data_IF_005733608229
#
_entry.id   IF_005733608229
#
_cell.length_a   1.000
_cell.length_b   1.000
_cell.length_c   1.000
_cell.angle_alpha   90.00
_cell.angle_beta   90.00
_cell.angle_gamma   90.00
#
_symmetry.space_group_name_H-M   'P 1'
#
loop_
_entity.id
_entity.type
_entity.pdbx_description
1 polymer ?
#
# COMPACT_ATOMS: atom_id res chain seq x y z
N UNK A 1 1.97 -9.30 -23.00
CA UNK A 1 0.37 -8.61 -22.26
C UNK A 1 0.48 -6.90 -22.22
N UNK A 2 -0.51 -6.23 -22.65
CA UNK A 2 -0.95 -4.53 -23.05
C UNK A 2 -0.29 -4.24 -21.54
N UNK A 3 -0.86 -4.78 -20.47
CA UNK A 3 -0.62 -4.83 -19.24
C UNK A 3 1.09 -4.55 -18.78
N UNK A 4 1.50 -5.67 -19.19
CA UNK A 4 3.05 -5.78 -18.96
C UNK A 4 4.23 -4.62 -19.59
N UNK A 5 3.74 -4.68 -20.83
CA UNK A 5 4.30 -3.08 -21.97
C UNK A 5 4.45 -1.90 -21.18
N UNK A 6 2.62 -1.57 -20.71
CA UNK A 6 2.67 -0.34 -19.75
C UNK A 6 3.25 -0.31 -18.24
N UNK A 7 3.40 -1.66 -17.92
CA UNK A 7 3.96 -1.64 -16.15
C UNK A 7 5.81 -0.83 -17.02
N UNK A 8 6.18 -1.74 -17.60
CA UNK A 8 7.60 -1.57 -18.53
C UNK A 8 7.55 -0.15 -17.97
N UNK A 9 6.70 0.65 -19.43
CA UNK A 9 6.95 1.97 -19.50
C UNK A 9 6.40 2.16 -18.06
N UNK A 10 5.84 2.83 -17.59
CA UNK A 10 5.70 2.99 -16.17
C UNK A 10 6.67 3.44 -15.34
N UNK A 11 7.50 2.14 -15.20
CA UNK A 11 8.48 1.79 -14.37
C UNK A 11 10.23 1.95 -14.63
N UNK A 12 9.91 1.95 -15.97
CA UNK A 12 11.63 1.77 -16.74
C UNK A 12 12.51 0.39 -16.62
N UNK A 13 11.40 -0.06 -16.11
CA UNK A 13 12.04 -1.78 -16.20
C UNK A 13 12.13 -2.51 -17.26
N UNK A 14 12.94 -3.08 -18.04
CA UNK A 14 13.65 -4.11 -18.72
C UNK A 14 12.28 -5.54 -19.14
N UNK A 15 11.82 -5.68 -17.87
CA UNK A 15 10.48 -6.94 -18.09
C UNK A 15 9.72 -6.75 -16.99
N UNK A 16 8.76 -7.09 -17.17
CA UNK A 16 7.34 -7.19 -16.03
C UNK A 16 6.74 -8.29 -15.81
N UNK A 17 6.28 -9.01 -14.96
CA UNK A 17 5.13 -10.17 -14.73
C UNK A 17 3.88 -9.89 -13.64
N UNK A 18 2.96 -10.56 -13.88
CA UNK A 18 1.67 -9.52 -13.35
C UNK A 18 0.81 -11.12 -13.08
N UNK A 19 0.58 -11.16 -11.38
CA UNK A 19 0.20 -12.47 -10.42
C UNK A 19 -0.85 -11.69 -9.97
N UNK A 20 -1.99 -12.87 -8.90
CA UNK A 20 -2.82 -12.26 -8.90
C UNK A 20 -2.95 -11.04 -6.79
N UNK A 21 -1.80 -11.13 -6.64
CA UNK A 21 -1.16 -10.33 -5.72
C UNK A 21 -0.18 -10.48 -5.02
N UNK A 22 0.78 -9.65 -4.46
CA UNK A 22 1.85 -9.26 -3.90
C UNK A 22 2.55 -10.41 -3.03
N UNK A 23 1.52 -11.26 -1.88
CA UNK A 23 2.11 -12.58 -1.35
C UNK A 23 2.30 -13.50 -2.77
N UNK A 24 1.27 -13.94 -3.48
CA UNK A 24 1.74 -14.45 -4.72
C UNK A 24 2.86 -14.05 -5.40
N UNK A 25 3.47 -12.87 -5.88
CA UNK A 25 4.52 -12.38 -6.45
C UNK A 25 5.93 -12.55 -5.43
N UNK A 26 5.75 -12.91 -4.15
CA UNK A 26 6.85 -13.20 -3.22
C UNK A 26 7.29 -14.54 -3.21
N UNK A 27 5.96 -15.49 -2.94
CA UNK A 27 6.25 -16.86 -2.92
C UNK A 27 6.56 -17.51 -4.10
N UNK A 28 6.04 -17.04 -5.22
CA UNK A 28 6.85 -17.04 -6.60
C UNK A 28 8.15 -16.51 -7.05
N UNK A 29 8.68 -15.45 -6.59
CA UNK A 29 9.96 -15.09 -6.64
C UNK A 29 10.85 -15.79 -5.72
N UNK A 30 10.48 -16.42 -4.57
CA UNK A 30 11.33 -17.13 -4.08
C UNK A 30 11.42 -18.29 -3.97
N UNK A 31 10.28 -19.03 -4.24
CA UNK A 31 10.56 -20.39 -4.75
C UNK A 31 10.62 -20.81 -6.30
N UNK A 32 11.05 -19.91 -7.15
CA UNK A 32 11.64 -20.05 -8.46
C UNK A 32 13.98 -19.42 -8.47
N UNK A 33 13.67 -18.85 -7.43
CA UNK A 33 15.49 -18.11 -7.17
C UNK A 33 15.86 -18.76 -6.38
N UNK A 34 15.35 -19.11 -5.25
CA UNK A 34 16.17 -19.96 -4.02
C UNK A 34 15.48 -21.08 -3.46
N UNK A 35 14.45 -21.50 -3.89
CA UNK A 35 14.30 -23.09 -3.38
C UNK A 35 15.51 -23.52 -3.03
N UNK A 36 14.97 -24.23 -1.82
CA UNK A 36 16.18 -25.58 -1.17
C UNK A 36 17.35 -24.45 -0.56
N UNK A 37 17.05 -23.02 -0.73
CA UNK A 37 18.56 -22.60 -0.45
C UNK A 37 18.12 -21.52 0.33
N UNK A 38 19.45 -20.49 0.92
CA UNK A 38 19.20 -19.57 1.88
C UNK A 38 19.13 -18.30 1.43
N UNK A 39 18.03 -17.54 2.17
CA UNK A 39 17.65 -15.78 1.83
C UNK A 39 17.49 -15.19 2.71
N UNK A 40 18.85 -14.07 3.07
CA UNK A 40 19.17 -13.26 3.81
C UNK A 40 18.36 -12.04 3.86
N UNK A 41 17.95 -11.95 5.20
CA UNK A 41 17.01 -10.71 5.25
C UNK A 41 17.09 -10.09 6.74
N UNK A 42 17.02 -8.82 6.61
CA UNK A 42 17.42 -7.84 7.96
C UNK A 42 15.74 -8.61 9.34
N UNK A 43 16.20 -8.85 10.19
CA UNK A 43 15.22 -9.02 11.29
C UNK A 43 14.32 -8.09 11.39
N UNK A 44 14.74 -6.98 11.54
CA UNK A 44 13.78 -5.24 11.21
C UNK A 44 12.49 -5.62 10.14
N UNK A 45 12.81 -6.09 9.21
CA UNK A 45 12.16 -6.18 8.35
C UNK A 45 10.93 -7.77 7.91
N UNK A 46 11.13 -8.58 8.85
CA UNK A 46 10.50 -9.92 9.07
C UNK A 46 9.18 -9.38 9.41
N UNK A 47 7.93 -8.58 8.44
CA UNK A 47 6.66 -8.09 8.74
C UNK A 47 5.50 -9.37 8.86
N UNK A 48 4.89 -8.66 9.45
CA UNK A 48 3.26 -9.40 9.40
C UNK A 48 2.08 -7.83 8.89
N UNK A 49 1.85 -8.24 8.10
CA UNK A 49 0.29 -7.10 7.40
C UNK A 49 -0.85 -7.96 7.77
N UNK A 50 -1.55 -7.23 7.09
CA UNK A 50 -3.11 -7.42 7.48
C UNK A 50 -3.47 -9.03 7.08
N UNK A 51 -4.63 -9.41 7.51
CA UNK A 51 -4.84 -10.77 7.18
C UNK A 51 -3.59 -11.91 7.52
N UNK A 52 -3.04 -11.74 9.02
CA UNK A 52 -1.87 -12.72 8.84
C UNK A 52 -0.64 -13.17 8.41
N UNK A 53 -0.86 -12.54 7.21
CA UNK A 53 0.51 -12.31 6.43
C UNK A 53 1.25 -12.36 7.06
N UNK A 54 2.49 -13.14 7.12
CA UNK A 54 3.89 -13.20 7.95
C UNK A 54 5.00 -13.73 6.70
N UNK A 55 5.90 -12.49 6.46
CA UNK A 55 6.88 -12.99 5.81
C UNK A 55 7.53 -14.13 5.97
N UNK A 56 7.88 -14.62 7.20
CA UNK A 56 9.00 -15.84 7.95
C UNK A 56 7.35 -17.33 6.79
N UNK A 57 6.50 -17.61 7.33
CA UNK A 57 5.63 -18.14 6.86
C UNK A 57 5.16 -18.35 5.36
N UNK A 58 5.19 -17.16 4.28
CA UNK A 58 5.49 -17.27 3.01
C UNK A 58 7.09 -17.47 2.67
N UNK A 59 7.70 -17.06 3.27
CA UNK A 59 9.05 -18.21 3.05
C UNK A 59 9.33 -19.49 3.32
N UNK A 60 8.68 -19.92 4.05
CA UNK A 60 8.59 -21.59 4.32
C UNK A 60 7.64 -21.89 3.44
N UNK A 61 6.61 -21.68 2.81
CA UNK A 61 5.85 -21.82 1.87
C UNK A 61 6.67 -22.23 0.41
N UNK A 62 7.69 -20.98 0.31
CA UNK A 62 7.70 -20.65 -0.93
C UNK A 62 9.35 -21.93 -1.03
N UNK A 63 9.56 -22.80 -0.25
CA UNK A 63 10.79 -24.09 -0.02
C UNK A 63 11.99 -23.20 0.15
N UNK A 64 12.22 -21.96 1.15
CA UNK A 64 13.18 -21.29 1.00
C UNK A 64 13.76 -21.42 2.18
N UNK A 65 15.33 -21.41 2.96
CA UNK A 65 15.66 -21.38 4.25
C UNK A 65 15.82 -19.38 4.60
N UNK A 66 15.35 -19.40 5.44
CA UNK A 66 15.22 -17.90 6.30
C UNK A 66 17.22 -17.51 6.84
N UNK A 67 17.73 -16.81 6.48
CA UNK A 67 18.65 -16.33 7.34
C UNK A 67 18.52 -14.78 7.67
N UNK A 68 17.85 -14.76 9.06
CA UNK A 68 18.14 -13.86 9.97
C UNK A 68 19.44 -13.34 10.19
N UNK A 69 19.52 -11.63 10.00
CA UNK A 69 20.59 -10.70 10.19
C UNK A 69 20.32 -9.44 11.23
N UNK A 70 21.09 -9.29 11.94
CA UNK A 70 20.93 -7.86 12.73
C UNK A 70 19.81 -8.28 13.64
N UNK A 71 19.30 -7.02 14.12
CA UNK A 71 18.36 -7.01 15.54
C UNK A 71 16.99 -6.24 14.75
N UNK A 72 15.85 -5.93 15.85
CA UNK A 72 15.16 -5.94 15.40
C UNK A 72 14.84 -4.42 14.74
N UNK A 73 16.13 -3.65 15.24
CA UNK A 73 15.78 -1.68 15.67
C UNK A 73 17.42 -1.66 14.29
N UNK A 74 18.09 -2.58 14.25
CA UNK A 74 19.52 -1.99 13.95
C UNK A 74 20.22 -3.47 12.97
N UNK A 75 20.42 -2.93 11.68
CA UNK A 75 21.25 -4.03 10.69
C UNK A 75 21.95 -3.00 10.30
N UNK A 76 23.49 -3.97 9.97
CA UNK A 76 24.20 -3.02 9.42
C UNK A 76 25.23 -3.88 8.12
N UNK A 77 25.34 -3.17 7.30
CA UNK A 77 25.83 -4.12 6.19
C UNK A 77 26.91 -5.38 6.11
N UNK A 78 27.59 -5.43 7.68
CA UNK A 78 28.28 -6.16 7.75
C UNK A 78 27.45 -7.10 8.64
N UNK A 79 26.71 -7.21 9.00
CA UNK A 79 25.51 -8.51 9.35
C UNK A 79 25.45 -9.60 7.78
N UNK A 80 25.06 -8.51 6.89
CA UNK A 80 24.23 -9.37 5.65
C UNK A 80 26.00 -10.00 4.83
N UNK A 81 26.72 -9.19 5.19
CA UNK A 81 28.17 -9.85 4.55
C UNK A 81 28.81 -11.07 5.18
N UNK A 82 28.34 -11.04 6.53
CA UNK A 82 29.00 -12.42 7.32
C UNK A 82 28.08 -13.48 7.25
N UNK A 83 26.78 -13.20 6.73
CA UNK A 83 25.62 -14.09 6.55
C UNK A 83 25.72 -14.95 5.14
N UNK A 84 26.20 -14.40 4.08
CA UNK A 84 26.54 -14.58 2.65
C UNK A 84 27.67 -15.94 3.02
N UNK A 85 26.64 -17.19 2.16
CA UNK A 85 27.79 -18.83 2.13
C UNK A 85 27.46 -19.37 0.79
N UNK A 86 27.91 -20.54 0.59
CA UNK A 86 27.77 -20.97 -0.61
C UNK A 86 26.11 -20.96 -0.86
N UNK A 87 25.32 -21.82 0.46
CA UNK A 87 23.98 -21.49 0.18
C UNK A 87 23.36 -20.22 -0.09
N UNK A 88 23.59 -19.53 0.05
CA UNK A 88 23.18 -17.91 -0.41
C UNK A 88 22.59 -18.15 -1.54
N UNK A 89 21.18 -17.93 -2.23
CA UNK A 89 20.84 -17.76 -3.53
C UNK A 89 20.45 -16.19 -3.80
N UNK A 90 20.13 -15.48 -2.64
CA UNK A 90 19.47 -13.97 -3.12
C UNK A 90 19.59 -13.26 -1.42
N UNK A 91 19.94 -11.69 -1.70
CA UNK A 91 19.60 -11.31 -0.48
C UNK A 91 17.84 -10.69 -0.89
N UNK A 92 17.18 -10.29 0.02
CA UNK A 92 15.91 -9.63 0.47
C UNK A 92 15.82 -8.31 1.09
N UNK A 93 15.66 -7.79 0.55
CA UNK A 93 15.19 -6.09 1.63
C UNK A 93 13.47 -6.14 1.51
N UNK A 94 13.11 -6.00 2.48
CA UNK A 94 11.34 -5.77 2.27
C UNK A 94 11.24 -4.78 3.24
N UNK A 95 10.51 -3.24 2.48
CA UNK A 95 10.51 -1.93 2.88
C UNK A 95 8.76 -2.13 3.69
N UNK A 96 9.41 -1.66 4.83
CA UNK A 96 8.22 -1.55 6.53
C UNK A 96 6.60 -0.57 5.97
N UNK A 97 6.25 -1.11 5.04
CA UNK A 97 5.13 -0.43 4.22
C UNK A 97 3.80 -0.54 5.68
N UNK A 98 3.88 -0.33 6.61
CA UNK A 98 2.68 -0.80 7.67
C UNK A 98 3.19 -0.33 8.91
N UNK A 99 4.71 0.40 9.03
CA UNK A 99 4.85 0.39 10.58
C UNK A 99 6.22 1.78 10.15
N UNK A 100 6.52 1.75 11.53
CA UNK A 100 7.58 2.71 11.41
C UNK A 100 8.32 2.03 12.83
N UNK A 101 9.54 1.77 12.62
CA UNK A 101 10.50 2.10 13.83
C UNK A 101 11.23 3.34 14.76
N UNK A 102 10.93 3.76 15.65
CA UNK A 102 11.61 5.30 15.86
C UNK A 102 12.35 4.87 17.23
N UNK A 103 13.28 5.67 16.98
CA UNK A 103 14.31 6.00 17.62
C UNK A 103 15.98 5.26 17.69
N UNK A 104 16.67 4.49 18.17
CA UNK A 104 18.20 4.33 17.63
C UNK A 104 17.99 3.09 16.93
N UNK A 105 17.86 3.58 15.90
CA UNK A 105 17.32 2.49 13.82
C UNK A 105 18.58 2.83 13.52
N UNK A 106 18.92 1.44 12.89
CA UNK A 106 20.33 2.00 11.38
C UNK A 106 19.81 0.70 10.72
N UNK A 107 19.37 1.26 9.27
CA UNK A 107 19.46 -0.07 8.40
C UNK A 107 20.72 0.56 7.12
N UNK A 108 21.15 -0.38 6.21
CA UNK A 108 21.88 -0.51 5.61
C UNK A 108 21.01 0.29 4.38
N UNK A 109 21.57 1.74 2.99
CA UNK A 109 20.77 2.37 2.21
C UNK A 109 20.87 0.55 1.08
N UNK A 110 19.93 0.80 0.62
CA UNK A 110 19.39 -0.05 -0.81
C UNK A 110 20.55 -0.63 -1.54
N UNK A 111 20.45 1.02 -2.00
CA UNK A 111 22.51 0.68 -2.81
C UNK A 111 23.22 0.01 -2.40
N UNK A 112 23.64 -0.25 -1.22
CA UNK A 112 24.95 -0.65 -0.31
C UNK A 112 24.81 -2.20 -0.74
N UNK A 113 23.07 -2.55 0.13
CA UNK A 113 22.98 -4.06 -0.12
C UNK A 113 22.64 -4.61 -1.22
N UNK A 114 22.53 -3.83 -2.67
CA UNK A 114 22.51 -3.99 -3.88
C UNK A 114 24.08 -4.59 -4.64
N UNK A 115 24.93 -3.73 -4.06
CA UNK A 115 26.58 -3.44 -4.29
C UNK A 115 27.15 -4.84 -3.71
N UNK A 116 26.62 -5.04 -2.62
CA UNK A 116 27.19 -6.17 -1.66
C UNK A 116 26.47 -7.46 -2.41
N UNK A 117 25.38 -7.88 -3.09
CA UNK A 117 24.99 -8.50 -3.24
C UNK A 117 25.66 -8.77 -4.57
N UNK A 118 25.70 -7.94 -5.68
CA UNK A 118 26.28 -8.07 -6.82
C UNK A 118 27.86 -8.31 -6.74
N UNK A 119 28.48 -7.93 -5.64
CA UNK A 119 30.10 -8.39 -5.81
C UNK A 119 30.11 -9.56 -5.28
N UNK A 120 28.85 -10.39 -4.52
CA UNK A 120 29.01 -12.17 -4.28
C UNK A 120 28.05 -12.94 -5.84
N UNK A 121 28.13 -11.91 -6.52
CA UNK A 121 27.30 -12.81 -7.50
C UNK A 121 25.43 -12.93 -7.54
N UNK A 122 24.96 -12.86 -6.52
CA UNK A 122 24.04 -12.89 -5.90
C UNK A 122 22.74 -11.77 -6.26
N UNK A 123 21.48 -12.08 -7.17
CA UNK A 123 20.66 -11.05 -6.82
C UNK A 123 20.17 -10.39 -5.52
N UNK A 124 20.04 -9.01 -5.87
CA UNK A 124 18.66 -8.62 -4.83
C UNK A 124 17.06 -8.25 -4.69
N UNK A 125 16.33 -8.73 -4.34
CA UNK A 125 15.32 -9.37 -4.17
C UNK A 125 14.63 -7.38 -3.61
N UNK A 126 14.04 -6.88 -3.75
CA UNK A 126 13.10 -6.07 -3.03
C UNK A 126 11.69 -6.28 -2.96
N UNK A 127 11.50 -6.31 -1.63
CA UNK A 127 9.86 -6.36 -1.64
C UNK A 127 9.35 -4.46 -1.34
N UNK A 128 8.76 -4.54 -2.15
CA UNK A 128 8.63 -2.54 -1.91
C UNK A 128 6.99 -2.74 -1.31
N UNK A 129 6.28 -3.35 -1.46
CA UNK A 129 5.03 -3.16 -1.05
C UNK A 129 4.06 -2.19 -1.32
N UNK A 130 3.91 -1.22 -1.34
CA UNK A 130 3.57 -0.04 -1.21
C UNK A 130 3.12 0.21 -2.78
N UNK A 131 3.89 0.00 -4.03
CA UNK A 131 3.37 0.52 -5.62
C UNK A 131 3.19 1.25 -5.77
N UNK A 132 4.17 2.77 -5.32
CA UNK A 132 4.50 3.91 -5.20
C UNK A 132 5.34 3.93 -6.83
N UNK A 133 4.61 4.32 -7.97
CA UNK A 133 5.45 4.78 -9.30
C UNK A 133 5.28 5.83 -9.24
N UNK A 134 5.96 6.56 -10.43
CA UNK A 134 6.58 7.96 -10.47
C UNK A 134 7.71 8.90 -9.40
N UNK A 135 7.34 9.75 -9.39
CA UNK A 135 7.72 11.19 -8.18
C UNK A 135 7.59 10.46 -7.06
N UNK A 136 8.76 10.44 -6.22
CA UNK A 136 8.24 10.03 -5.05
C UNK A 136 7.10 10.94 -4.03
N UNK A 137 6.73 10.18 -3.45
CA UNK A 137 5.73 10.85 -2.26
C UNK A 137 5.79 10.66 -0.78
N UNK A 138 6.28 11.58 -0.05
CA UNK A 138 6.53 11.72 1.44
C UNK A 138 8.04 11.02 2.10
N UNK A 139 7.89 10.26 2.38
CA UNK A 139 9.22 9.37 2.73
C UNK A 139 8.78 8.09 2.13
N UNK A 140 7.83 8.21 1.23
CA UNK A 140 7.57 6.25 0.50
C UNK A 140 8.96 6.18 -0.60
N UNK A 141 9.45 4.90 -1.06
CA UNK A 141 10.19 4.89 -2.19
C UNK A 141 9.26 4.55 -3.21
N UNK A 142 10.02 4.77 -4.61
CA UNK A 142 9.39 4.68 -5.74
C UNK A 142 9.86 3.25 -6.23
N UNK A 143 8.62 2.69 -7.32
CA UNK A 143 9.55 1.11 -8.10
C UNK A 143 10.88 1.85 -8.72
N UNK A 144 11.32 2.87 -9.18
CA UNK A 144 12.16 3.26 -9.84
C UNK A 144 13.36 4.02 -8.94
N UNK A 145 13.05 4.18 -7.54
CA UNK A 145 14.35 4.21 -7.03
C UNK A 145 14.41 3.30 -6.44
N UNK A 146 13.75 2.24 -6.22
CA UNK A 146 14.52 1.01 -5.84
C UNK A 146 15.37 -0.09 -7.09
N UNK A 147 14.72 0.21 -8.24
CA UNK A 147 15.68 0.03 -9.48
C UNK A 147 17.07 0.83 -9.80
N UNK A 148 17.14 1.88 -9.70
CA UNK A 148 17.98 2.57 -9.76
C UNK A 148 18.78 2.22 -8.68
N UNK A 149 18.28 1.95 -7.20
CA UNK A 149 19.45 1.47 -6.25
C UNK A 149 19.94 0.07 -6.75
N UNK A 150 19.98 -0.65 -7.64
CA UNK A 150 19.91 -2.03 -7.91
C UNK A 150 19.58 -3.09 -7.64
N UNK A 151 18.48 -2.82 -6.73
CA UNK A 151 17.47 -3.64 -7.09
C UNK A 151 17.67 -4.66 -8.39
N UNK A 152 17.72 -5.95 -8.56
CA UNK A 152 17.43 -7.05 -9.66
C UNK A 152 15.71 -7.61 -9.98
N UNK A 153 15.26 -7.37 -8.84
CA UNK A 153 14.22 -7.40 -9.07
C UNK A 153 13.13 -6.88 -7.80
N UNK A 154 12.22 -6.28 -8.13
CA UNK A 154 11.06 -5.12 -7.24
C UNK A 154 9.74 -5.68 -7.80
N UNK A 155 9.09 -6.49 -6.23
CA UNK A 155 7.87 -6.79 -6.47
C UNK A 155 6.74 -5.38 -5.60
N UNK A 156 5.24 -5.57 -5.69
CA UNK A 156 4.42 -4.51 -5.29
C UNK A 156 3.36 -5.04 -5.73
N UNK A 157 2.13 -4.26 -4.68
CA UNK A 157 1.11 -4.36 -4.68
C UNK A 157 0.29 -3.00 -5.90
N UNK A 158 -0.65 -3.98 -6.66
CA UNK A 158 -1.46 -2.88 -7.51
C UNK A 158 -2.66 -2.44 -7.14
N UNK A 159 -3.37 -2.65 -5.95
CA UNK A 159 -3.82 -1.84 -5.01
C UNK A 159 -3.67 -0.86 -3.69
N UNK A 160 -2.90 -0.60 -3.80
CA UNK A 160 -2.28 0.70 -3.02
C UNK A 160 -1.97 1.77 -3.52
N UNK A 161 -0.67 2.45 -3.51
CA UNK A 161 -0.15 3.69 -4.00
C UNK A 161 -0.41 3.45 -6.20
N UNK A 162 -0.20 2.15 -6.36
CA UNK A 162 -0.34 2.59 -7.70
C UNK A 162 -1.78 2.93 -8.52
N UNK A 163 -3.07 2.44 -7.18
CA UNK A 163 -4.40 2.79 -7.30
C UNK A 163 -5.28 1.90 -8.24
N UNK A 164 -4.65 0.74 -8.30
CA UNK A 164 -5.26 0.26 -9.36
C UNK A 164 -5.91 -1.55 -9.05
N UNK A 165 -6.59 -2.48 -9.40
CA UNK A 165 -6.98 -3.64 -8.35
C UNK A 165 -5.70 -4.16 -7.73
N UNK A 166 -6.48 -5.05 -7.13
CA UNK A 166 -5.46 -6.40 -6.31
C UNK A 166 -4.80 -7.21 -7.30
N UNK A 167 -3.23 -7.00 -7.10
CA UNK A 167 -2.46 -7.38 -8.58
C UNK A 167 -1.01 -7.25 -7.70
N UNK A 168 -0.33 -8.71 -7.68
CA UNK A 168 1.03 -8.68 -7.86
C UNK A 168 2.21 -8.27 -8.47
N UNK A 169 2.64 -7.72 -8.86
CA UNK A 169 3.86 -6.80 -9.91
C UNK A 169 5.15 -6.89 -9.46
N UNK A 170 5.76 -7.24 -10.63
CA UNK A 170 6.88 -7.83 -10.33
C UNK A 170 7.39 -7.40 -11.51
N UNK A 171 8.63 -6.45 -11.55
CA UNK A 171 9.45 -6.04 -12.87
C UNK A 171 11.23 -5.70 -11.99
N UNK A 172 11.64 -6.16 -13.10
CA UNK A 172 13.20 -5.98 -12.99
C UNK A 172 14.10 -6.93 -14.29
N UNK A 173 15.44 -7.73 -13.70
CA UNK A 173 16.04 -8.14 -15.01
C UNK A 173 15.02 -9.02 -15.75
N UNK A 174 15.36 -9.15 -17.32
CA UNK A 174 14.79 -10.20 -18.14
C UNK A 174 15.06 -11.41 -17.79
N UNK A 175 15.90 -11.84 -17.19
CA UNK A 175 16.67 -13.33 -16.70
C UNK A 175 15.50 -13.82 -15.60
N UNK A 176 15.66 -12.66 -14.71
CA UNK A 176 14.94 -13.56 -13.52
C UNK A 176 13.48 -13.38 -14.06
N UNK A 177 12.34 -12.37 -14.36
CA UNK A 177 11.21 -12.67 -14.55
C UNK A 177 11.35 -14.04 -16.01
N UNK A 178 12.12 -14.02 -16.59
CA UNK A 178 12.13 -15.12 -17.78
C UNK A 178 12.20 -16.59 -16.86
N UNK A 179 12.76 -16.85 -15.59
CA UNK A 179 12.95 -17.36 -14.73
C UNK A 179 11.41 -17.96 -13.55
N UNK A 180 11.08 -16.50 -13.43
CA UNK A 180 9.52 -16.85 -12.82
C UNK A 180 8.03 -17.02 -13.73
N UNK A 181 8.56 -16.59 -14.80
CA UNK A 181 7.60 -16.92 -16.14
C UNK A 181 7.16 -18.19 -16.44
N UNK A 182 8.44 -18.62 -16.37
CA UNK A 182 8.32 -20.53 -16.67
C UNK A 182 8.18 -21.06 -15.45
N UNK A 183 8.00 -20.52 -14.32
CA UNK A 183 7.51 -21.51 -13.40
C UNK A 183 6.45 -22.27 -12.99
N UNK A 184 6.17 -23.39 -12.55
CA UNK A 184 4.40 -23.95 -12.74
C UNK A 184 3.88 -23.09 -11.58
N UNK A 185 4.53 -22.50 -10.43
CA UNK A 185 4.00 -21.40 -9.91
C UNK A 185 3.04 -20.01 -10.34
N UNK A 186 3.91 -19.99 -11.28
CA UNK A 186 3.32 -18.70 -11.93
C UNK A 186 1.98 -18.76 -12.36
N UNK A 187 1.91 -20.51 -13.36
CA UNK A 187 0.39 -20.87 -13.53
C UNK A 187 -0.30 -20.44 -12.18
N UNK A 188 -0.39 -21.02 -11.19
CA UNK A 188 -1.05 -20.67 -10.22
C UNK A 188 -1.64 -19.93 -9.54
N UNK A 189 -1.00 -18.78 -9.44
CA UNK A 189 -0.76 -17.50 -9.23
C UNK A 189 -1.49 -16.35 -10.22
N UNK A 190 -1.43 -16.86 -11.64
CA UNK A 190 -2.22 -16.09 -12.58
C UNK A 190 -3.32 -15.05 -12.23
N UNK A 191 -3.33 -13.84 -12.74
CA UNK A 191 -4.19 -12.98 -12.60
C UNK A 191 -5.34 -12.99 -13.40
N UNK A 192 -6.45 -12.93 -13.51
CA UNK A 192 -7.60 -13.18 -14.20
C UNK A 192 -8.11 -12.15 -15.07
N UNK A 193 -8.90 -12.02 -16.03
CA UNK A 193 -8.54 -11.18 -17.17
C UNK A 193 -9.26 -9.66 -17.05
N UNK A 194 -10.08 -9.86 -15.52
CA UNK A 194 -10.78 -8.54 -15.23
C UNK A 194 -9.73 -7.98 -14.78
N UNK A 195 -9.10 -8.58 -13.97
CA UNK A 195 -7.88 -7.86 -13.14
C UNK A 195 -6.69 -7.07 -13.63
N UNK A 196 -6.36 -7.75 -15.02
CA UNK A 196 -5.72 -7.36 -15.95
C UNK A 196 -6.06 -6.40 -17.25
N UNK A 197 -7.33 -6.38 -17.27
CA UNK A 197 -8.34 -5.06 -18.01
C UNK A 197 -8.24 -3.81 -16.87
N UNK A 198 -8.81 -3.83 -15.22
CA UNK A 198 -8.34 -3.00 -14.77
C UNK A 198 -7.33 -2.64 -15.02
N UNK A 199 -6.16 -3.22 -14.46
CA UNK A 199 -4.99 -2.66 -14.44
C UNK A 199 -4.33 -2.14 -15.74
N UNK A 200 -4.27 -2.37 -16.77
CA UNK A 200 -3.96 -1.85 -17.97
C UNK A 200 -4.96 -0.62 -17.69
N UNK A 201 -5.81 0.02 -17.55
CA UNK A 201 -6.30 1.40 -17.75
C UNK A 201 -5.79 1.75 -16.41
N UNK A 202 -5.45 1.51 -15.43
CA UNK A 202 -4.89 1.83 -14.47
C UNK A 202 -3.29 2.67 -14.87
N UNK A 203 -2.41 1.85 -15.69
CA UNK A 203 -1.36 1.92 -15.75
C UNK A 203 -1.45 3.06 -17.16
N UNK A 204 -2.17 2.51 -17.90
CA UNK A 204 -2.27 3.80 -18.90
C UNK A 204 -2.45 5.17 -18.29
N UNK A 205 -3.48 5.00 -17.19
CA UNK A 205 -3.38 6.65 -16.68
C UNK A 205 -2.21 7.11 -16.43
N UNK A 206 -1.17 6.57 -15.44
CA UNK A 206 0.05 6.75 -15.56
C UNK A 206 0.91 7.04 -16.08
N UNK A 207 0.80 6.44 -17.65
CA UNK A 207 1.56 6.67 -18.68
C UNK A 207 1.12 8.13 -18.84
N UNK A 208 0.04 8.08 -18.95
CA UNK A 208 -0.58 9.56 -19.82
C UNK A 208 -0.12 10.40 -18.65
N UNK A 209 0.61 10.43 -17.61
CA UNK A 209 0.50 11.81 -17.08
C UNK A 209 -0.41 11.80 -16.11
N UNK A 210 -1.46 11.02 -15.91
CA UNK A 210 -3.00 11.62 -14.92
C UNK A 210 -3.14 10.80 -13.92
N UNK A 211 -1.94 10.56 -13.28
CA UNK A 211 -2.14 9.75 -12.16
C UNK A 211 -3.05 10.53 -10.79
N UNK A 212 -3.42 12.01 -10.95
CA UNK A 212 -4.38 12.37 -10.06
C UNK A 212 -5.87 12.12 -10.00
N UNK A 213 -6.20 11.96 -11.65
CA UNK A 213 -7.51 10.91 -11.93
C UNK A 213 -7.73 9.65 -11.37
N UNK A 214 -6.82 9.02 -10.61
CA UNK A 214 -7.19 7.75 -9.82
C UNK A 214 -7.60 8.08 -8.54
N UNK A 215 -8.67 7.72 -8.09
CA UNK A 215 -9.54 8.01 -6.60
C UNK A 215 -7.73 8.18 -5.37
N UNK A 216 -7.31 6.92 -5.13
CA UNK A 216 -6.15 7.61 -4.19
C UNK A 216 -5.44 8.35 -4.52
N UNK A 217 -4.85 8.89 -5.51
CA UNK A 217 -4.22 10.09 -5.76
C UNK A 217 -4.61 11.11 -5.67
N UNK A 218 -6.21 11.68 -6.06
CA UNK A 218 -6.92 12.75 -5.66
C UNK A 218 -7.21 12.80 -4.72
N UNK A 219 -7.21 11.75 -3.41
CA UNK A 219 -7.37 11.69 -2.02
C UNK A 219 -5.90 12.55 -1.72
N UNK A 220 -5.17 11.48 -2.53
CA UNK A 220 -3.67 11.91 -1.26
C UNK A 220 -3.31 13.65 -1.67
N UNK A 221 -3.76 14.04 -3.14
CA UNK A 221 -3.11 15.31 -3.48
C UNK A 221 -4.31 16.37 -3.08
N UNK A 222 -5.31 15.99 -2.99
CA UNK A 222 -6.74 16.87 -2.29
C UNK A 222 -5.72 18.26 -1.59
N UNK A 223 -5.75 19.56 -1.72
CA UNK A 223 -5.39 20.84 -0.47
C UNK A 223 -6.28 20.79 0.20
N UNK A 224 -5.65 21.41 1.41
CA UNK A 224 -6.91 21.64 2.22
C UNK A 224 -7.63 23.54 1.78
N UNK A 225 -7.04 23.74 1.00
CA UNK A 225 -7.93 25.07 0.38
C UNK A 225 -8.99 24.71 -0.56
N UNK A 226 -8.87 23.40 -0.99
CA UNK A 226 -10.31 22.45 -1.63
C UNK A 226 -11.35 21.79 -0.51
N UNK A 227 -10.42 21.39 0.97
CA UNK A 227 -11.30 20.87 1.77
C UNK A 227 -12.25 21.20 2.26
N UNK A 228 -11.48 22.81 2.83
CA UNK A 228 -11.98 23.72 3.92
C UNK A 228 -13.47 24.45 3.56
N UNK A 229 -13.41 24.87 2.43
CA UNK A 229 -15.23 25.16 1.89
C UNK A 229 -16.23 24.06 2.00
N UNK A 230 -16.05 22.97 1.72
CA UNK A 230 -16.77 22.10 1.27
C UNK A 230 -16.85 21.56 2.90
N UNK A 231 -15.94 21.15 3.91
CA UNK A 231 -16.04 20.55 5.38
C UNK A 231 -17.31 22.01 6.01
N UNK A 232 -17.26 23.31 5.66
CA UNK A 232 -17.80 24.33 6.53
C UNK A 232 -19.37 24.10 5.35
N UNK A 233 -19.58 23.97 4.41
CA UNK A 233 -21.26 24.51 3.59
C UNK A 233 -21.38 22.89 4.50
N UNK A 234 -20.82 21.48 4.13
CA UNK A 234 -21.28 20.46 4.89
C UNK A 234 -21.95 20.68 6.64
N UNK A 235 -21.30 20.91 7.33
CA UNK A 235 -21.58 21.39 8.79
C UNK A 235 -22.86 22.62 8.86
N UNK A 236 -22.40 23.28 8.11
CA UNK A 236 -23.31 24.30 8.10
C UNK A 236 -24.89 23.92 7.42
N UNK A 237 -25.21 23.15 6.44
CA UNK A 237 -26.46 22.47 6.30
C UNK A 237 -26.51 21.61 7.40
N UNK A 238 -26.18 20.95 8.04
CA UNK A 238 -26.46 20.61 9.34
C UNK A 238 -27.03 21.13 10.54
N UNK A 239 -26.23 22.07 11.00
CA UNK A 239 -26.40 23.27 11.78
C UNK A 239 -25.81 22.62 13.05
N UNK A 240 -26.56 23.25 14.43
CA UNK A 240 -25.96 23.58 15.80
C UNK A 240 -25.54 21.99 16.55
N UNK A 241 -25.77 21.03 15.14
CA UNK A 241 -24.97 19.57 15.67
C UNK A 241 -23.79 19.63 15.36
N UNK A 242 -23.43 20.44 14.08
CA UNK A 242 -21.80 19.70 13.19
C UNK A 242 -21.03 21.28 13.59
N UNK A 243 -19.56 21.22 13.15
CA UNK A 243 -18.81 22.23 13.12
C UNK A 243 -17.92 21.58 12.85
N UNK A 244 -16.29 22.47 11.98
CA UNK A 244 -15.42 21.39 11.65
C UNK A 244 -14.15 21.73 12.34
N UNK A 245 -12.84 21.49 12.19
CA UNK A 245 -11.65 21.66 12.98
C UNK A 245 -10.84 21.17 12.21
N UNK A 246 -9.38 21.30 12.31
CA UNK A 246 -8.06 21.17 11.23
C UNK A 246 -8.05 19.86 12.39
N UNK A 247 -7.40 18.19 11.30
CA UNK A 247 -7.10 17.36 11.52
C UNK A 247 -6.34 16.13 10.76
N UNK A 248 -5.81 15.05 10.59
CA UNK A 248 -5.03 14.49 10.13
C UNK A 248 -5.65 13.47 9.09
N UNK A 249 -5.60 12.59 8.24
CA UNK A 249 -5.84 11.74 7.63
C UNK A 249 -4.86 11.08 7.55
N UNK A 250 -4.88 9.56 7.59
CA UNK A 250 -3.97 8.52 7.21
C UNK A 250 -3.74 7.75 5.62
N UNK A 251 -3.16 7.24 4.93
CA UNK A 251 -3.38 6.65 3.46
C UNK A 251 -3.97 4.97 4.12
N UNK A 252 -4.12 4.48 5.55
CA UNK A 252 -4.52 3.57 5.42
C UNK A 252 -3.31 2.09 5.68
N UNK A 253 -3.43 1.07 5.43
CA UNK A 253 -2.77 0.25 6.34
C UNK A 253 -1.46 -0.20 4.79
N UNK A 254 0.36 -0.38 5.03
CA UNK A 254 0.49 -0.40 3.85
C UNK A 254 1.28 0.28 3.01
N UNK A 255 0.71 1.47 3.25
CA UNK A 255 1.59 2.49 2.81
C UNK A 255 2.09 3.96 3.55
N UNK A 256 2.76 4.91 3.31
CA UNK A 256 2.68 5.80 4.05
C UNK A 256 3.00 5.84 5.71
N UNK A 257 3.81 4.85 5.88
CA UNK A 257 3.62 4.32 7.91
C UNK A 257 3.82 5.38 8.66
N UNK A 258 3.70 6.10 9.67
CA UNK A 258 3.62 7.52 10.02
C UNK A 258 3.29 8.94 9.27
N UNK A 259 3.37 8.71 8.24
CA UNK A 259 3.02 10.34 7.32
C UNK A 259 1.21 10.77 7.51
N UNK A 260 0.95 11.83 7.99
CA UNK A 260 -0.33 12.17 8.17
C UNK A 260 -0.58 12.95 7.26
N UNK A 261 -1.89 13.47 6.64
CA UNK A 261 -1.89 13.65 5.29
C UNK A 261 -3.14 15.67 6.14
N UNK A 262 -2.66 16.37 6.01
CA UNK A 262 -3.48 17.80 6.90
C UNK A 262 -4.78 17.70 6.57
N UNK A 263 -5.65 17.66 7.21
CA UNK A 263 -7.11 17.70 6.58
C UNK A 263 -8.18 18.41 7.42
N UNK A 264 -9.76 19.02 7.18
CA UNK A 264 -10.80 19.47 7.23
C UNK A 264 -11.40 18.58 7.51
N UNK A 265 -11.25 18.29 8.82
CA UNK A 265 -12.68 17.50 9.02
C UNK A 265 -14.20 18.36 9.91
N UNK A 266 -15.23 17.68 9.61
CA UNK A 266 -16.36 17.84 10.02
C UNK A 266 -16.99 17.01 11.04
N UNK A 267 -17.06 17.55 12.38
CA UNK A 267 -17.34 16.75 13.37
C UNK A 267 -18.86 17.05 13.79
N UNK A 268 -19.44 16.02 14.14
CA UNK A 268 -20.56 15.82 14.22
C UNK A 268 -21.09 15.61 15.67
N UNK A 269 -21.90 16.30 16.77
CA UNK A 269 -22.57 15.55 17.81
C UNK A 269 -23.57 14.59 17.62
N UNK A 270 -23.78 13.44 18.48
CA UNK A 270 -24.39 12.88 17.93
C UNK A 270 -25.97 12.42 18.55
N UNK A 271 -25.58 13.90 19.68
CA UNK A 271 -26.68 13.81 20.49
C UNK A 271 -27.08 12.36 21.72
N UNK A 272 -28.44 12.34 21.97
CA UNK A 272 -28.85 11.14 22.55
C UNK A 272 -28.73 9.79 21.90
N UNK A 273 -28.61 9.80 20.67
CA UNK A 273 -28.41 8.49 20.00
C UNK A 273 -26.94 7.50 20.26
N UNK A 274 -25.78 8.71 20.52
CA UNK A 274 -24.70 8.11 20.69
C UNK A 274 -24.39 7.99 19.15
N UNK A 275 -22.88 7.78 19.54
CA UNK A 275 -21.77 7.56 17.95
C UNK A 275 -21.80 6.27 17.48
N UNK A 276 -21.94 5.24 17.96
CA UNK A 276 -22.40 3.98 17.44
C UNK A 276 -23.82 4.09 16.46
N UNK A 277 -24.41 4.60 17.42
CA UNK A 277 -25.93 4.40 16.50
C UNK A 277 -26.03 5.13 14.92
N UNK A 278 -25.29 6.57 14.84
CA UNK A 278 -25.26 7.05 13.95
C UNK A 278 -24.32 6.82 13.01
N UNK A 279 -23.44 6.33 13.62
CA UNK A 279 -22.13 5.52 12.75
C UNK A 279 -23.00 4.06 11.92
N UNK A 280 -23.48 3.05 12.55
CA UNK A 280 -24.60 2.51 12.39
C UNK A 280 -25.41 2.77 11.09
N UNK A 281 -26.30 3.89 11.14
CA UNK A 281 -27.16 4.03 10.11
C UNK A 281 -26.58 4.79 9.00
N UNK A 282 -25.34 5.42 9.45
CA UNK A 282 -24.38 6.12 7.88
C UNK A 282 -23.78 4.94 7.38
N UNK A 283 -23.35 3.53 7.84
CA UNK A 283 -23.13 2.61 7.23
C UNK A 283 -24.50 1.57 6.71
N UNK A 284 -26.19 1.77 7.12
CA UNK A 284 -26.73 1.21 6.66
C UNK A 284 -27.50 2.38 5.30
N UNK A 285 -27.13 3.68 5.43
CA UNK A 285 -27.69 4.32 4.31
C UNK A 285 -27.28 4.01 3.12
N UNK A 286 -28.35 4.48 2.37
CA UNK A 286 -27.90 4.11 0.15
C UNK A 286 -27.58 5.24 -0.43
N UNK A 287 -26.25 5.91 -0.75
CA UNK A 287 -25.29 5.24 -0.36
C UNK A 287 -24.35 5.16 0.66
N UNK A 288 -23.77 4.38 1.52
CA UNK A 288 -23.67 4.11 2.49
C UNK A 288 -22.22 4.85 2.71
N UNK A 289 -22.22 5.61 4.20
CA UNK A 289 -20.95 6.60 4.27
C UNK A 289 -20.07 6.25 5.62
N UNK A 290 -18.98 5.80 5.53
CA UNK A 290 -18.26 6.04 6.40
C UNK A 290 -17.44 6.98 7.03
N UNK A 291 -17.63 6.67 8.27
CA UNK A 291 -17.47 7.89 9.29
C UNK A 291 -16.46 7.14 10.48
N UNK A 292 -15.92 7.55 11.37
CA UNK A 292 -15.59 7.50 12.52
C UNK A 292 -15.54 7.53 13.58
N UNK A 293 -15.31 6.97 15.11
CA UNK A 293 -16.02 7.48 16.22
C UNK A 293 -14.57 8.28 16.49
N UNK A 294 -14.10 9.61 17.02
CA UNK A 294 -13.64 9.91 17.77
C UNK A 294 -14.00 11.34 18.73
N UNK A 295 -13.43 10.95 20.05
CA UNK A 295 -13.67 11.58 21.29
C UNK A 295 -14.95 12.01 21.75
N UNK A 296 -16.18 11.28 21.39
CA UNK A 296 -17.42 10.78 21.55
C UNK A 296 -18.31 11.62 20.07
N UNK A 297 -17.43 12.32 19.52
CA UNK A 297 -18.06 12.75 18.16
C UNK A 297 -18.22 11.96 16.81
N UNK A 298 -18.69 12.32 16.18
CA UNK A 298 -18.89 11.42 14.74
C UNK A 298 -18.32 12.35 13.95
N UNK A 299 -16.94 11.76 13.36
CA UNK A 299 -15.70 12.08 11.82
C UNK A 299 -16.02 12.09 10.88
N UNK A 300 -16.53 13.16 9.92
CA UNK A 300 -16.18 12.52 8.38
C UNK A 300 -14.98 13.08 7.94
N UNK A 301 -14.49 13.00 6.56
CA UNK A 301 -13.27 13.15 6.61
C UNK A 301 -14.01 13.46 4.56
N UNK A 302 -13.69 14.61 4.18
CA UNK A 302 -14.22 14.61 2.73
C UNK A 302 -13.36 14.63 1.74
N UNK A 303 -11.75 14.29 2.57
CA UNK A 303 -10.81 13.85 1.54
C UNK A 303 -10.88 13.22 0.40
N UNK A 304 -11.46 11.42 0.71
CA UNK A 304 -11.71 10.62 0.42
C UNK A 304 -13.40 10.66 -0.90
N UNK A 305 -14.21 11.71 -0.08
CA UNK A 305 -15.26 11.69 -1.36
C UNK A 305 -15.28 12.29 -2.18
N UNK A 306 -15.71 12.30 -3.29
CA UNK A 306 -15.67 13.08 -4.31
C UNK A 306 -16.84 14.41 -4.36
N UNK A 307 -16.50 15.37 -4.83
CA UNK A 307 -16.57 16.53 -4.69
C UNK A 307 -18.59 17.08 -4.76
N UNK A 308 -18.92 16.17 -5.70
CA UNK A 308 -19.88 15.62 -6.69
C UNK A 308 -21.35 15.27 -5.20
N UNK A 309 -20.27 14.29 -4.41
CA UNK A 309 -21.28 13.22 -3.49
C UNK A 309 -21.55 14.57 -1.82
N UNK A 310 -20.94 15.76 -2.23
CA UNK A 310 -21.05 16.28 -0.56
C UNK A 310 -22.29 16.47 -0.30
N UNK A 311 -23.14 16.88 -1.09
CA UNK A 311 -24.74 16.96 -0.90
C UNK A 311 -25.64 15.20 -0.16
N UNK A 312 -24.72 14.46 -0.93
CA UNK A 312 -25.34 12.62 -0.43
C UNK A 312 -24.64 12.70 1.08
N UNK A 313 -23.55 12.71 1.22
CA UNK A 313 -23.20 12.94 2.80
C UNK A 313 -24.27 13.97 3.37
N UNK A 314 -24.26 14.87 2.83
CA UNK A 314 -25.22 16.05 4.06
C UNK A 314 -26.63 15.25 4.30
N UNK A 315 -27.00 14.65 3.49
CA UNK A 315 -28.75 14.28 3.36
C UNK A 315 -28.48 12.92 4.05
N UNK A 316 -27.21 12.02 4.40
CA UNK A 316 -27.08 10.46 4.98
C UNK A 316 -27.13 11.25 6.08
N UNK A 317 -26.06 12.14 6.76
CA UNK A 317 -25.78 12.88 8.03
C UNK A 317 -27.28 13.60 8.38
N UNK A 318 -28.15 14.19 8.07
CA UNK A 318 -29.22 14.34 8.12
C UNK A 318 -29.98 13.00 9.31
N UNK A 319 -30.10 12.62 7.95
CA UNK A 319 -30.93 10.77 8.19
C UNK A 319 -30.82 9.88 9.58
N UNK A 320 -29.23 10.47 9.96
CA UNK A 320 -28.61 9.48 11.02
C UNK A 320 -28.97 10.20 12.05
N UNK A 321 -28.90 11.66 12.39
CA UNK A 321 -28.78 12.50 13.07
C UNK A 321 -30.48 12.59 13.19
N UNK A 322 -31.62 12.10 12.33
CA UNK A 322 -32.98 12.35 12.90
C UNK A 322 -33.65 11.00 14.00
N UNK A 323 -33.92 11.08 14.97
CA UNK A 323 -34.91 10.25 15.77
C UNK A 323 -35.46 9.56 14.92
N UNK A 324 -35.01 8.23 15.33
CA UNK A 324 -35.95 7.24 15.23
C UNK A 324 -37.42 7.54 14.83
N UNK A 325 -38.14 7.80 13.86
CA UNK A 325 -39.46 8.20 14.24
C UNK A 325 -40.34 7.00 14.91
N UNK A 326 -41.07 7.28 16.44
CA UNK A 326 -41.18 6.29 17.56
C UNK A 326 -42.20 5.46 16.76
N UNK A 327 -41.61 4.35 16.40
CA UNK A 327 -42.19 3.26 16.09
C UNK A 327 -43.48 2.97 17.15
N UNK A 328 -44.63 3.49 17.10
CA UNK A 328 -45.48 2.53 18.41
C UNK A 328 -45.36 1.40 18.64
N UNK A 329 -45.73 1.06 19.89
CA UNK A 329 -45.65 0.35 21.06
C UNK A 329 -46.65 -0.76 20.31
#
# INVERSE_FOLDING_TARGET
>A
VAAERLLREVTGAPAALIVNNAAGALLLALGAVARDREVVVSRGELIEIGGEFRLPAIMEAAGVHLVEVGTTNRTHLADYAGAIGERTACLLAVHPSNYQVIGFTTQPPLAEIADLAHQRGLPLLHDLGSGLVGAAFGREPSVQQSLAAGADLVLFSGDKLLGGPQAGLLVGRRELIGVLARSPLARAVRADKLTIAALEATLATHAAGRRDELPVWRALTTRLDDLRPRATAVAAAIGAAASTREGVSVAGGGSLPGEGLASVLVEIDPGTAGEDAVLSRLRSNDPPVIARAERGRVVVDLRTVPPERDDAVTDALRRALAEPDGGGA
#
